data_IF_211439732985
#
_entry.id   IF_211439732985
#
_cell.length_a   1.000
_cell.length_b   1.000
_cell.length_c   1.000
_cell.angle_alpha   90.00
_cell.angle_beta   90.00
_cell.angle_gamma   90.00
#
_symmetry.space_group_name_H-M   'P 1'
#
loop_
_entity.id
_entity.type
_entity.pdbx_description
1 polymer ?
#
# COMPACT_ATOMS: atom_id res chain seq x y z
N UNK A 1 -6.88 -1.54 -11.50
CA UNK A 1 -6.73 -0.22 -10.74
C UNK A 1 -7.60 0.05 -10.15
N UNK A 2 -7.36 0.53 -8.58
CA UNK A 2 -8.18 0.44 -7.58
C UNK A 2 -9.58 1.15 -7.44
N UNK A 3 -10.62 0.54 -7.44
CA UNK A 3 -11.54 1.26 -7.14
C UNK A 3 -11.72 2.12 -6.01
N UNK A 4 -11.27 3.27 -5.65
CA UNK A 4 -11.65 3.72 -4.08
C UNK A 4 -13.15 4.97 -4.38
N UNK A 5 -13.78 4.09 -3.42
CA UNK A 5 -14.88 4.34 -3.75
C UNK A 5 -15.04 5.72 -2.57
N UNK A 6 -15.29 6.81 -3.57
CA UNK A 6 -15.60 8.39 -2.81
C UNK A 6 -16.76 8.64 -2.84
N UNK A 7 -16.74 8.70 -1.58
CA UNK A 7 -18.58 8.81 -1.01
C UNK A 7 -18.66 10.89 -1.42
N UNK A 8 -19.35 11.08 -2.03
CA UNK A 8 -19.30 12.44 -2.65
C UNK A 8 -18.80 13.35 -3.58
N UNK A 9 -19.21 13.30 -4.76
CA UNK A 9 -19.23 14.83 -5.47
C UNK A 9 -17.89 14.95 -6.26
N UNK A 10 -17.99 15.30 -7.98
CA UNK A 10 -17.35 15.86 -8.44
C UNK A 10 -15.76 15.56 -9.05
N UNK A 11 -15.73 15.17 -10.39
CA UNK A 11 -14.70 14.52 -11.70
C UNK A 11 -13.59 15.39 -11.35
N UNK A 12 -12.80 14.57 -10.50
CA UNK A 12 -10.93 14.92 -10.84
C UNK A 12 -10.56 13.98 -10.83
N UNK A 13 -9.28 13.39 -10.97
CA UNK A 13 -8.22 12.37 -10.33
C UNK A 13 -8.41 12.81 -9.03
N UNK A 14 -8.56 12.28 -8.17
CA UNK A 14 -8.17 12.61 -6.81
C UNK A 14 -7.18 11.53 -6.24
N UNK A 15 -6.33 12.10 -5.73
CA UNK A 15 -5.13 11.31 -5.57
C UNK A 15 -5.78 10.55 -4.05
N UNK A 16 -5.43 9.51 -3.57
CA UNK A 16 -6.15 8.49 -2.60
C UNK A 16 -5.11 9.30 -0.93
N UNK A 17 -6.24 9.72 -0.11
CA UNK A 17 -5.35 9.88 1.14
C UNK A 17 -4.59 9.14 1.65
N UNK A 18 -3.37 9.58 2.32
CA UNK A 18 -2.60 8.36 3.23
C UNK A 18 -3.33 7.51 3.94
N UNK A 19 -4.12 7.82 4.45
CA UNK A 19 -4.85 7.00 5.22
C UNK A 19 -5.88 6.20 4.81
N UNK A 20 -6.26 5.78 3.02
CA UNK A 20 -7.38 5.38 2.32
C UNK A 20 -6.34 4.45 1.84
N UNK A 21 -4.84 5.17 1.56
CA UNK A 21 -3.85 4.23 1.15
C UNK A 21 -3.36 2.73 1.75
N UNK A 22 -2.96 3.25 3.42
CA UNK A 22 -2.85 2.60 4.27
C UNK A 22 -3.61 1.65 4.81
N UNK A 23 -5.02 1.90 4.59
CA UNK A 23 -6.01 1.38 5.26
C UNK A 23 -6.55 -0.22 3.91
N UNK A 24 -5.93 0.25 2.82
CA UNK A 24 -6.18 -0.81 1.28
C UNK A 24 -4.86 -1.76 1.52
N UNK A 25 -3.58 -1.46 2.05
CA UNK A 25 -2.65 -1.85 1.92
C UNK A 25 -3.37 -2.68 2.98
N UNK A 26 -3.25 -2.38 4.14
CA UNK A 26 -3.70 -3.44 5.42
C UNK A 26 -4.49 -4.22 5.11
N UNK A 27 -5.97 -3.94 4.73
CA UNK A 27 -6.90 -4.74 4.80
C UNK A 27 -5.97 -6.08 3.16
N UNK A 28 -5.53 -5.49 2.33
CA UNK A 28 -4.99 -6.37 1.24
C UNK A 28 -3.86 -7.35 1.54
N UNK A 29 -3.22 -7.04 2.27
CA UNK A 29 -2.41 -7.28 3.17
C UNK A 29 -2.94 -8.78 3.85
N UNK A 30 -3.44 -8.50 4.74
CA UNK A 30 -4.50 -9.50 5.90
C UNK A 30 -4.72 -10.89 4.65
N UNK A 31 -5.87 -10.41 3.85
CA UNK A 31 -6.89 -11.19 2.98
C UNK A 31 -5.23 -12.11 2.26
N UNK A 32 -4.46 -11.76 1.52
CA UNK A 32 -3.20 -12.35 1.12
C UNK A 32 -2.64 -13.11 2.28
N UNK A 33 -2.35 -13.13 3.47
CA UNK A 33 -2.26 -13.38 4.46
C UNK A 33 -2.64 -14.68 4.64
N UNK A 34 -4.28 -14.52 4.37
CA UNK A 34 -5.31 -15.15 5.44
C UNK A 34 -5.70 -16.71 3.84
N UNK A 35 -5.39 -16.20 2.61
CA UNK A 35 -5.78 -16.86 1.73
C UNK A 35 -4.13 -17.95 1.37
N UNK A 36 -3.09 -17.18 1.59
CA UNK A 36 -2.07 -18.47 1.73
C UNK A 36 -1.90 -19.51 3.05
N UNK A 37 -2.53 -18.72 4.18
CA UNK A 37 -2.37 -20.10 5.33
C UNK A 37 -3.63 -21.38 4.38
N UNK A 38 -5.00 -20.84 4.11
CA UNK A 38 -5.69 -21.65 3.62
C UNK A 38 -4.97 -22.67 2.48
N UNK A 39 -4.31 -21.89 1.14
CA UNK A 39 -3.67 -22.79 0.23
C UNK A 39 -2.69 -23.90 0.58
N UNK A 40 -1.90 -23.67 1.79
CA UNK A 40 -1.04 -24.74 2.32
C UNK A 40 -1.94 -25.97 2.77
N UNK A 41 -3.23 -25.90 2.69
CA UNK A 41 -4.32 -26.72 2.67
C UNK A 41 -4.96 -27.39 1.66
N UNK A 42 -4.98 -26.77 0.73
CA UNK A 42 -5.88 -26.62 -0.42
C UNK A 42 -4.95 -26.21 -1.81
N UNK A 43 -4.18 -26.73 -2.37
CA UNK A 43 -3.25 -26.45 -3.28
C UNK A 43 -3.38 -26.09 -4.66
N UNK A 44 -4.90 -26.87 -4.96
CA UNK A 44 -5.16 -27.01 -6.22
C UNK A 44 -6.39 -25.85 -6.20
N UNK A 45 -7.05 -25.08 -4.96
CA UNK A 45 -8.35 -24.66 -5.60
C UNK A 45 -7.88 -22.96 -6.29
N UNK A 46 -8.90 -23.78 -7.82
CA UNK A 46 -8.16 -21.98 -8.54
C UNK A 46 -9.23 -21.17 -8.44
N UNK A 47 -9.86 -21.24 -7.13
CA UNK A 47 -10.88 -19.99 -6.61
C UNK A 47 -10.11 -19.00 -5.55
N UNK A 48 -9.01 -19.80 -4.80
CA UNK A 48 -8.48 -19.46 -3.82
C UNK A 48 -7.01 -18.91 -4.28
N UNK A 49 -6.31 -19.23 -5.49
CA UNK A 49 -5.59 -18.88 -6.16
C UNK A 49 -5.64 -17.56 -7.26
N UNK A 50 -6.95 -17.47 -7.55
CA UNK A 50 -7.93 -16.32 -8.72
C UNK A 50 -7.78 -15.32 -7.45
N UNK A 51 -8.67 -15.54 -6.37
CA UNK A 51 -8.75 -14.41 -5.02
C UNK A 51 -7.12 -13.80 -4.75
N UNK A 52 -6.25 -14.77 -4.45
CA UNK A 52 -5.12 -15.02 -3.75
C UNK A 52 -4.09 -13.68 -5.50
N UNK A 53 -4.28 -14.08 -6.13
CA UNK A 53 -3.71 -13.43 -7.29
C UNK A 53 -4.30 -12.00 -7.62
N UNK A 54 -5.61 -11.72 -7.00
CA UNK A 54 -6.42 -10.40 -7.20
C UNK A 54 -5.90 -9.35 -5.76
N UNK A 55 -6.20 -10.27 -4.51
CA UNK A 55 -5.54 -9.18 -3.31
C UNK A 55 -4.23 -8.76 -3.61
N UNK A 56 -3.39 -9.71 -4.08
CA UNK A 56 -1.87 -9.41 -4.15
C UNK A 56 -1.40 -8.47 -5.44
N UNK A 57 -2.40 -8.19 -6.14
CA UNK A 57 -2.36 -7.19 -7.34
C UNK A 57 -2.66 -5.57 -6.40
N UNK A 58 -4.06 -5.68 -5.88
CA UNK A 58 -4.21 -4.60 -5.50
C UNK A 58 -3.43 -3.88 -4.15
N UNK A 59 -3.09 -4.86 -3.69
CA UNK A 59 -1.55 -4.74 -2.28
C UNK A 59 -0.51 -4.26 -2.86
N UNK A 60 0.27 -4.43 -4.61
CA UNK A 60 0.85 -3.94 -4.75
C UNK A 60 0.74 -2.55 -5.92
N UNK A 61 -0.46 -2.62 -6.09
CA UNK A 61 -0.88 -1.37 -6.42
C UNK A 61 -1.23 -0.33 -5.42
N UNK A 62 -1.75 -0.21 -4.22
CA UNK A 62 -1.96 0.41 -3.36
C UNK A 62 -0.59 0.87 -2.58
N UNK A 63 0.38 0.05 -2.69
CA UNK A 63 1.86 0.27 -2.21
C UNK A 63 2.27 1.17 -3.20
N UNK A 64 2.64 1.00 -4.44
CA UNK A 64 2.81 2.15 -5.72
C UNK A 64 2.96 3.29 -5.27
N UNK A 65 1.35 3.48 -5.36
CA UNK A 65 0.49 4.83 -5.18
C UNK A 65 0.79 5.19 -3.91
N UNK A 66 1.20 4.82 -2.89
CA UNK A 66 1.72 5.22 -1.65
C UNK A 66 3.32 5.59 -1.53
N UNK A 67 3.75 4.88 -1.97
CA UNK A 67 5.62 4.99 -2.55
C UNK A 67 5.38 6.67 -3.39
N UNK A 68 4.73 6.96 -4.67
CA UNK A 68 4.69 7.85 -5.39
C UNK A 68 4.42 9.03 -4.39
N UNK A 69 3.62 9.35 -3.79
CA UNK A 69 2.99 10.17 -3.12
C UNK A 69 3.17 10.67 -1.88
N UNK A 70 3.96 9.26 -0.91
CA UNK A 70 4.17 9.63 0.28
C UNK A 70 5.56 9.07 1.17
N UNK A 71 6.46 8.53 -0.44
CA UNK A 71 7.55 8.03 -0.02
C UNK A 71 7.46 6.24 0.42
N UNK A 72 8.49 5.37 -0.01
CA UNK A 72 8.92 4.28 0.12
C UNK A 72 7.86 3.69 1.49
N UNK A 73 7.22 2.57 1.84
CA UNK A 73 6.66 1.96 2.81
C UNK A 73 8.27 0.54 2.87
N UNK A 74 8.42 0.16 2.34
CA UNK A 74 9.08 -0.95 2.33
C UNK A 74 10.32 -0.63 1.12
N UNK A 75 11.52 -1.57 1.02
CA UNK A 75 12.64 -1.53 1.12
C UNK A 75 12.44 -1.94 -1.06
N UNK A 76 11.82 -2.79 -1.28
CA UNK A 76 11.62 -2.81 -2.27
C UNK A 76 10.13 -2.16 -2.96
N UNK A 77 9.83 -1.35 -2.56
CA UNK A 77 9.16 -0.03 -3.10
C UNK A 77 9.70 1.84 -3.07
N UNK A 78 11.23 1.25 -2.84
CA UNK A 78 11.99 2.41 -3.02
C UNK A 78 12.27 2.84 -4.28
N UNK A 79 12.16 4.10 -5.05
CA UNK A 79 12.21 4.65 -6.53
C UNK A 79 13.48 5.23 -6.19
N UNK A 80 15.04 4.99 -6.66
CA UNK A 80 16.11 5.99 -6.30
C UNK A 80 16.54 6.50 -7.55
N UNK A 81 15.59 6.05 -8.87
CA UNK A 81 15.95 6.49 -10.31
C UNK A 81 16.02 7.99 -10.91
N UNK A 82 14.88 8.81 -9.56
CA UNK A 82 14.63 10.19 -10.14
C UNK A 82 15.12 11.03 -8.63
N UNK A 83 15.76 10.45 -7.54
CA UNK A 83 15.93 11.28 -6.14
C UNK A 83 17.27 11.99 -5.82
N UNK A 84 17.59 12.93 -5.67
CA UNK A 84 18.61 13.24 -5.54
C UNK A 84 19.40 13.02 -3.56
N UNK A 85 17.97 11.92 -2.94
CA UNK A 85 18.29 11.68 -1.14
C UNK A 85 17.83 10.23 -1.38
N UNK A 86 18.18 9.69 -0.20
CA UNK A 86 17.87 8.54 0.49
C UNK A 86 16.36 8.55 1.14
N UNK A 87 15.53 8.53 0.27
CA UNK A 87 13.90 9.15 0.57
C UNK A 87 13.46 7.88 1.74
N UNK A 88 13.98 6.73 1.53
CA UNK A 88 13.43 5.34 2.50
C UNK A 88 14.06 6.01 3.97
N UNK A 89 15.00 6.79 3.90
CA UNK A 89 15.96 7.12 5.52
C UNK A 89 15.38 8.90 5.69
N UNK A 90 14.31 9.10 4.95
CA UNK A 90 13.72 10.75 5.05
C UNK A 90 12.37 10.84 6.03
N UNK A 91 11.63 9.68 5.91
CA UNK A 91 10.62 9.41 6.45
C UNK A 91 9.99 9.48 8.23
N UNK A 92 9.61 10.45 8.46
CA UNK A 92 9.26 10.08 10.07
C UNK A 92 9.31 9.00 10.41
N UNK A 93 10.36 8.30 11.15
CA UNK A 93 9.95 6.76 11.85
C UNK A 93 8.48 6.40 12.70
N UNK A 94 8.15 5.20 12.60
CA UNK A 94 6.92 5.25 13.31
C UNK A 94 7.29 5.12 15.36
N UNK A 95 8.21 5.58 15.68
CA UNK A 95 8.61 6.02 16.77
C UNK A 95 9.04 7.28 17.01
N UNK A 96 9.47 8.26 15.48
CA UNK A 96 9.53 9.87 15.87
C UNK A 96 8.41 10.29 16.07
N UNK A 97 8.49 10.71 17.24
CA UNK A 97 7.40 11.65 17.96
C UNK A 97 7.92 13.35 16.99
N UNK A 98 6.56 13.70 16.36
CA UNK A 98 6.69 14.78 15.48
C UNK A 98 7.22 15.82 16.39
N UNK A 99 8.25 16.45 15.71
CA UNK A 99 8.91 17.55 16.37
C UNK A 99 8.23 18.83 16.15
N UNK A 100 7.32 18.66 17.48
CA UNK A 100 6.22 20.00 17.43
C UNK A 100 7.01 21.14 17.59
N UNK A 101 7.59 21.90 16.71
CA UNK A 101 8.17 23.40 16.69
C UNK A 101 8.88 23.74 18.36
N UNK A 102 10.68 23.56 18.38
CA UNK A 102 11.21 23.57 19.30
C UNK A 102 12.14 25.71 18.69
N UNK A 103 10.94 26.54 18.79
CA UNK A 103 12.26 27.59 18.95
C UNK A 103 13.64 27.52 19.09
#
# INVERSE_FOLDING_TARGET
MLNYNTGCGCGGNQIPSRQQLMDTINQSSFAVDDILLYLDTHPHDMEALTYFQKQSAIRKDAMKHYAMHYGPLTIDTVDDSNSDAWEWMMQPWPWEIPQKGRC
#
